data_IF_462381824057
#
_entry.id   IF_462381824057
#
_cell.length_a   1.000
_cell.length_b   1.000
_cell.length_c   1.000
_cell.angle_alpha   90.00
_cell.angle_beta   90.00
_cell.angle_gamma   90.00
#
_symmetry.space_group_name_H-M   'P 1'
#
loop_
_entity.id
_entity.type
_entity.pdbx_description
1 polymer ?
#
# COMPACT_ATOMS: atom_id res chain seq x y z
N UNK A 1 -17.45 -0.30 -13.28
CA UNK A 1 -16.72 0.33 -14.84
C UNK A 1 -18.38 0.53 -14.81
N UNK A 2 -18.65 1.68 -16.19
CA UNK A 2 -19.97 1.57 -16.47
C UNK A 2 -20.02 0.42 -18.01
N UNK A 3 -20.41 -0.07 -18.49
CA UNK A 3 -20.61 -0.86 -19.99
C UNK A 3 -22.05 -0.57 -20.00
N UNK A 4 -22.39 -0.09 -21.28
CA UNK A 4 -23.72 0.65 -21.80
C UNK A 4 -24.84 0.70 -20.91
N UNK A 5 -24.35 1.93 -19.75
CA UNK A 5 -24.82 2.95 -19.34
C UNK A 5 -25.20 1.85 -17.78
N UNK A 6 -24.83 0.54 -17.63
CA UNK A 6 -24.59 -0.25 -16.37
C UNK A 6 -23.49 -0.12 -15.31
N UNK A 7 -23.24 -0.14 -14.03
CA UNK A 7 -22.04 -0.26 -13.66
C UNK A 7 -22.23 -1.53 -13.38
N UNK A 8 -20.74 -1.92 -13.88
CA UNK A 8 -20.05 -3.74 -13.33
C UNK A 8 -19.41 -3.09 -12.31
N UNK A 9 -19.13 -4.14 -10.88
CA UNK A 9 -17.68 -4.59 -10.11
C UNK A 9 -16.83 -5.12 -10.93
N UNK A 10 -15.77 -4.26 -11.23
CA UNK A 10 -14.78 -4.27 -11.39
C UNK A 10 -13.45 -5.10 -10.48
N UNK A 11 -13.63 -4.55 -9.55
CA UNK A 11 -13.03 -5.18 -8.47
C UNK A 11 -13.18 -4.72 -7.00
N UNK A 12 -12.34 -5.14 -5.70
CA UNK A 12 -12.43 -4.93 -5.00
C UNK A 12 -11.56 -4.61 -3.77
N UNK A 13 -11.33 -3.45 -3.28
CA UNK A 13 -9.75 -3.66 -2.38
C UNK A 13 -9.75 -4.39 -1.09
N UNK A 14 -8.71 -4.79 -0.56
CA UNK A 14 -8.46 -5.29 0.90
C UNK A 14 -9.03 -4.46 1.83
N UNK A 15 -9.86 -5.21 3.02
CA UNK A 15 -10.15 -4.14 4.05
C UNK A 15 -9.37 -3.62 4.92
N UNK A 16 -8.97 -3.05 6.02
CA UNK A 16 -8.55 -2.44 6.96
C UNK A 16 -8.90 -2.04 7.78
N UNK A 17 -8.63 -2.89 8.81
CA UNK A 17 -9.47 -2.80 10.30
C UNK A 17 -9.03 -1.33 10.74
N UNK A 18 -9.53 -1.19 11.99
CA UNK A 18 -9.24 0.17 12.43
C UNK A 18 -9.13 1.37 12.20
N UNK A 19 -9.29 1.67 10.80
CA UNK A 19 -8.48 3.55 10.24
C UNK A 19 -9.81 4.09 9.78
N UNK A 20 -9.20 5.53 10.28
CA UNK A 20 -10.20 6.19 9.35
C UNK A 20 -9.96 6.82 8.11
N UNK A 21 -8.33 6.92 7.82
CA UNK A 21 -7.93 7.11 6.96
C UNK A 21 -6.98 5.58 6.32
N UNK A 22 -7.60 5.23 5.77
CA UNK A 22 -7.19 3.92 4.62
C UNK A 22 -6.55 3.75 3.95
N UNK A 23 -5.25 3.50 3.92
CA UNK A 23 -4.15 3.33 2.52
C UNK A 23 -3.96 2.15 1.65
N UNK A 24 -4.88 1.53 0.69
CA UNK A 24 -4.70 0.41 0.15
C UNK A 24 -3.85 0.54 -0.84
N UNK A 25 -3.00 -0.94 -0.96
CA UNK A 25 -2.13 -1.76 -1.13
C UNK A 25 -2.65 -2.39 -2.58
N UNK A 26 -3.91 -2.87 -2.61
CA UNK A 26 -4.21 -3.64 -3.71
C UNK A 26 -4.63 -2.35 -5.18
N UNK A 27 -3.91 -2.50 -6.32
CA UNK A 27 -4.36 -1.69 -7.46
C UNK A 27 -5.05 -2.64 -8.36
N UNK A 28 -5.91 -1.52 -8.82
CA UNK A 28 -6.88 -1.95 -10.14
C UNK A 28 -5.78 -1.29 -11.62
N UNK A 29 -5.74 -2.62 -12.87
CA UNK A 29 -5.04 -2.10 -13.82
C UNK A 29 -6.13 -1.88 -15.05
N UNK A 30 -6.00 -1.09 -15.69
CA UNK A 30 -6.78 -0.73 -16.43
C UNK A 30 -6.27 0.02 -17.69
N UNK A 31 -7.17 -0.45 -18.97
CA UNK A 31 -6.56 0.43 -20.31
C UNK A 31 -7.45 1.50 -20.60
N UNK A 32 -6.55 2.61 -20.77
CA UNK A 32 -6.80 3.83 -21.14
C UNK A 32 -6.86 4.07 -22.54
N UNK A 33 -8.18 4.34 -22.74
CA UNK A 33 -8.71 4.95 -24.02
C UNK A 33 -9.43 6.24 -24.17
N UNK A 34 -8.27 7.15 -24.83
CA UNK A 34 -8.78 8.68 -24.98
C UNK A 34 -9.44 9.30 -25.16
N UNK A 35 -9.99 8.06 -26.43
CA UNK A 35 -11.22 8.67 -27.10
C UNK A 35 -12.81 8.11 -26.82
N UNK A 36 -12.41 7.66 -25.52
CA UNK A 36 -13.69 6.76 -24.85
C UNK A 36 -13.94 7.39 -23.34
N UNK A 37 -15.49 7.75 -23.29
CA UNK A 37 -15.98 8.03 -21.92
C UNK A 37 -15.89 6.91 -20.71
N UNK A 38 -14.66 6.59 -20.52
CA UNK A 38 -14.56 5.44 -19.38
C UNK A 38 -15.03 5.87 -17.74
N UNK A 39 -16.47 5.24 -17.47
CA UNK A 39 -16.78 5.71 -16.49
C UNK A 39 -16.31 5.00 -15.49
N UNK A 40 -16.50 5.36 -14.02
CA UNK A 40 -15.84 4.86 -12.60
C UNK A 40 -16.74 5.04 -11.41
N UNK A 41 -16.63 4.04 -10.56
CA UNK A 41 -17.79 4.14 -9.89
C UNK A 41 -17.06 3.81 -8.26
N UNK A 42 -16.81 4.48 -7.28
CA UNK A 42 -16.73 4.18 -6.22
C UNK A 42 -17.26 4.18 -4.88
N UNK A 43 -17.53 2.99 -4.35
CA UNK A 43 -18.50 2.67 -3.47
C UNK A 43 -18.14 2.08 -1.87
N UNK A 44 -17.98 2.65 -1.03
CA UNK A 44 -17.01 3.10 0.42
C UNK A 44 -18.16 2.28 1.30
N UNK A 45 -17.20 1.16 1.93
CA UNK A 45 -18.27 0.71 2.87
C UNK A 45 -17.48 0.14 4.27
N UNK A 46 -18.08 0.51 5.84
CA UNK A 46 -17.23 -0.28 6.81
C UNK A 46 -17.84 -1.48 7.09
N UNK A 47 -16.68 -2.40 7.41
CA UNK A 47 -17.18 -3.94 7.12
C UNK A 47 -17.25 -4.20 8.64
N UNK A 48 -18.66 -4.36 9.28
CA UNK A 48 -19.26 -5.59 10.18
C UNK A 48 -19.01 -6.35 10.18
N UNK A 49 -18.91 -6.90 9.12
CA UNK A 49 -18.49 -8.56 9.08
C UNK A 49 -17.61 -9.63 8.28
N UNK A 50 -17.48 -10.86 7.62
CA UNK A 50 -16.77 -11.31 6.93
C UNK A 50 -17.74 -11.68 5.65
N UNK A 51 -19.00 -11.43 5.68
CA UNK A 51 -20.08 -11.24 4.54
C UNK A 51 -19.47 -11.13 3.44
N UNK A 52 -19.82 -11.34 2.12
CA UNK A 52 -19.75 -10.62 0.72
C UNK A 52 -20.88 -9.42 0.20
N UNK A 53 -21.89 -10.05 0.85
CA UNK A 53 -23.23 -9.29 0.79
C UNK A 53 -23.08 -8.05 1.42
N UNK A 54 -23.26 -6.86 0.73
CA UNK A 54 -22.71 -5.49 0.81
C UNK A 54 -24.15 -4.68 1.91
N UNK A 55 -25.08 -5.36 1.52
CA UNK A 55 -26.00 -5.01 2.29
C UNK A 55 -25.94 -5.53 4.23
N UNK A 56 -24.81 -6.31 4.72
CA UNK A 56 -24.66 -6.14 5.64
C UNK A 56 -23.18 -5.43 6.49
N UNK A 57 -23.21 -4.44 5.70
CA UNK A 57 -22.10 -3.39 6.12
C UNK A 57 -22.79 -2.28 6.10
N UNK A 58 -21.86 -0.86 6.92
CA UNK A 58 -22.36 0.11 6.89
C UNK A 58 -21.78 1.03 5.17
N UNK A 59 -23.06 1.79 4.73
CA UNK A 59 -22.28 2.22 3.08
C UNK A 59 -21.74 3.66 3.95
N UNK A 60 -20.53 4.31 3.37
CA UNK A 60 -19.85 5.20 3.79
C UNK A 60 -20.11 6.19 3.11
N UNK A 61 -20.36 6.08 1.58
CA UNK A 61 -20.12 7.47 0.86
C UNK A 61 -20.14 6.81 -0.72
N UNK A 62 -20.10 7.50 -1.64
CA UNK A 62 -19.81 7.50 -3.33
C UNK A 62 -19.15 8.48 -3.98
N UNK A 63 -17.93 7.65 -5.05
CA UNK A 63 -18.31 8.76 -5.99
C UNK A 63 -18.32 8.57 -7.16
N UNK A 64 -18.01 9.65 -8.28
CA UNK A 64 -18.61 9.22 -9.54
C UNK A 64 -17.09 10.31 -10.16
N UNK A 65 -16.31 9.32 -11.49
CA UNK A 65 -15.85 10.40 -11.81
C UNK A 65 -15.67 9.00 -13.01
N UNK A 66 -14.78 9.77 -14.62
CA UNK A 66 -14.42 9.19 -15.60
C UNK A 66 -12.95 8.78 -15.41
N UNK A 67 -12.21 7.78 -15.70
CA UNK A 67 -10.89 7.89 -15.77
C UNK A 67 -9.83 8.72 -16.88
N UNK A 68 -10.55 9.49 -17.34
CA UNK A 68 -9.95 10.63 -17.89
C UNK A 68 -9.90 11.61 -17.29
N UNK A 69 -10.82 12.12 -16.16
CA UNK A 69 -10.98 13.12 -15.42
C UNK A 69 -9.49 12.88 -14.27
N UNK A 70 -9.20 11.72 -13.62
CA UNK A 70 -8.48 11.59 -12.63
C UNK A 70 -6.97 11.47 -13.91
N UNK A 71 -6.39 10.70 -14.87
CA UNK A 71 -5.26 11.12 -15.78
C UNK A 71 -5.37 12.57 -15.78
N UNK A 72 -6.26 13.74 -16.10
CA UNK A 72 -6.06 14.61 -16.33
C UNK A 72 -5.76 15.52 -15.32
N UNK A 73 -6.08 15.33 -13.86
CA UNK A 73 -5.80 16.22 -12.96
C UNK A 73 -4.57 16.27 -12.50
N UNK A 74 -4.48 17.46 -12.54
CA UNK A 74 -2.79 17.18 -11.40
C UNK A 74 -2.23 16.30 -11.04
N UNK A 75 -0.91 16.12 -11.50
CA UNK A 75 0.12 14.93 -10.72
C UNK A 75 -1.13 13.33 -10.88
N UNK A 76 -1.66 13.27 -11.67
CA UNK A 76 -2.99 12.37 -11.62
C UNK A 76 -3.17 11.58 -10.61
N UNK A 77 -3.75 12.91 -9.57
CA UNK A 77 -4.42 12.58 -8.41
C UNK A 77 -5.28 13.25 -8.29
N UNK A 78 -6.44 13.34 -8.00
CA UNK A 78 -8.02 13.56 -7.96
C UNK A 78 -8.44 13.01 -6.36
N UNK A 79 -8.85 14.51 -5.58
CA UNK A 79 -9.67 14.64 -4.44
C UNK A 79 -10.58 14.46 -4.38
N UNK A 80 -11.66 14.27 -3.97
CA UNK A 80 -13.05 14.17 -4.52
C UNK A 80 -13.88 14.08 -3.17
N UNK A 81 -14.93 14.71 -2.17
CA UNK A 81 -15.80 14.73 -1.34
C UNK A 81 -16.82 13.24 -1.82
N UNK A 82 -17.59 12.45 -0.64
CA UNK A 82 -17.88 11.32 -0.97
C UNK A 82 -19.34 11.72 -0.82
N UNK A 83 -20.15 10.98 -1.58
CA UNK A 83 -21.46 11.81 -1.50
C UNK A 83 -22.46 10.32 -1.17
N UNK A 84 -23.93 10.27 -1.24
CA UNK A 84 -24.88 9.55 -0.99
C UNK A 84 -25.51 9.19 0.37
N UNK A 85 -24.95 10.22 0.87
CA UNK A 85 -25.56 9.94 2.62
C UNK A 85 -26.31 11.55 2.76
N UNK A 86 -27.59 11.76 2.51
CA UNK A 86 -27.81 13.07 2.32
C UNK A 86 -28.10 13.66 3.91
N UNK A 87 -27.19 15.02 3.99
CA UNK A 87 -27.32 15.67 5.37
C UNK A 87 -26.21 15.05 5.87
N UNK A 88 -25.11 14.20 5.47
CA UNK A 88 -23.92 13.68 6.07
C UNK A 88 -22.71 13.87 5.36
N UNK A 89 -21.45 14.71 6.01
CA UNK A 89 -20.17 14.24 5.88
C UNK A 89 -19.22 12.83 5.99
N UNK A 90 -19.33 13.01 4.42
CA UNK A 90 -18.69 11.50 4.67
C UNK A 90 -17.54 11.24 4.21
N UNK A 91 -16.92 12.25 4.39
CA UNK A 91 -14.92 12.09 3.78
C UNK A 91 -14.60 12.28 2.71
N UNK A 92 -13.42 12.14 2.23
CA UNK A 92 -12.86 12.03 1.20
C UNK A 92 -12.41 11.02 0.37
N UNK A 93 -12.29 10.57 -0.99
CA UNK A 93 -11.16 9.91 -1.41
C UNK A 93 -10.38 10.30 -2.56
N UNK A 94 -9.19 10.20 -2.28
CA UNK A 94 -8.06 10.24 -3.15
C UNK A 94 -7.89 9.40 -4.13
N UNK A 95 -8.26 9.59 -5.37
CA UNK A 95 -7.84 8.24 -6.25
C UNK A 95 -6.35 8.90 -7.19
N UNK A 96 -5.25 7.86 -7.49
CA UNK A 96 -4.35 8.04 -8.18
C UNK A 96 -4.49 7.22 -9.48
N UNK A 97 -3.43 8.07 -10.29
CA UNK A 97 -3.58 6.67 -11.40
C UNK A 97 -1.99 7.15 -11.90
N UNK A 98 -1.19 5.72 -12.55
CA UNK A 98 -0.20 5.88 -13.09
C UNK A 98 0.15 4.72 -14.33
N UNK A 99 0.80 6.10 -14.80
CA UNK A 99 1.02 4.86 -16.37
C UNK A 99 2.04 3.59 -15.88
N UNK A 100 1.71 2.72 -16.35
CA UNK A 100 2.43 1.15 -15.98
C UNK A 100 3.54 1.25 -16.71
N UNK A 101 4.86 1.06 -15.99
CA UNK A 101 5.89 0.63 -16.79
C UNK A 101 5.85 -0.72 -17.70
N UNK A 102 6.27 -1.48 -19.01
CA UNK A 102 6.35 -2.43 -19.69
C UNK A 102 7.31 -3.35 -18.57
N UNK A 103 6.94 -4.11 -17.53
CA UNK A 103 8.05 -4.88 -16.48
C UNK A 103 7.12 -6.18 -15.84
N UNK A 104 7.72 -7.57 -16.17
CA UNK A 104 6.95 -8.26 -16.00
C UNK A 104 8.20 -9.02 -14.90
N UNK A 105 8.92 -8.63 -14.39
CA UNK A 105 9.58 -9.13 -13.48
C UNK A 105 9.12 -8.76 -12.09
N UNK A 106 9.65 -10.18 -11.16
CA UNK A 106 8.99 -10.34 -9.76
C UNK A 106 10.11 -10.76 -8.72
N UNK A 107 10.25 -10.01 -7.35
CA UNK A 107 11.61 -10.39 -6.66
C UNK A 107 10.83 -10.82 -5.66
N UNK A 108 11.84 -11.73 -5.19
CA UNK A 108 11.11 -12.45 -3.75
C UNK A 108 12.49 -12.37 -2.46
N UNK A 109 11.64 -11.53 -1.75
CA UNK A 109 12.71 -10.89 -0.85
C UNK A 109 12.14 -11.72 0.94
N UNK A 110 13.28 -11.14 1.55
CA UNK A 110 12.68 -11.67 2.88
C UNK A 110 13.44 -10.94 3.77
N UNK A 111 12.66 -9.89 5.10
CA UNK A 111 13.22 -9.49 6.02
C UNK A 111 13.42 -9.83 7.30
N UNK A 112 14.83 -9.37 8.26
CA UNK A 112 13.98 -9.31 9.73
C UNK A 112 15.23 -8.46 10.40
N UNK A 113 14.48 -8.05 11.10
CA UNK A 113 14.94 -7.12 12.45
C UNK A 113 15.51 -7.85 13.55
N UNK A 114 16.19 -6.75 14.27
CA UNK A 114 17.26 -7.26 15.13
C UNK A 114 17.40 -5.97 16.14
N UNK A 115 16.98 -5.75 17.43
CA UNK A 115 16.67 -5.21 18.21
C UNK A 115 15.89 -3.70 18.72
N UNK A 116 14.77 -4.34 17.43
CA UNK A 116 13.74 -2.83 17.43
C UNK A 116 13.86 -2.16 18.47
N UNK A 117 13.70 -0.92 18.44
CA UNK A 117 12.69 -0.43 19.46
C UNK A 117 11.70 -0.80 20.10
N UNK A 118 11.51 -0.71 21.65
CA UNK A 118 10.50 -1.56 22.41
C UNK A 118 9.16 -0.01 22.89
N UNK A 119 8.01 -0.27 21.87
CA UNK A 119 7.35 0.52 22.03
C UNK A 119 5.78 0.56 23.16
N UNK A 120 5.58 -0.81 22.96
CA UNK A 120 4.94 -1.19 24.48
C UNK A 120 4.86 -1.18 25.89
N UNK A 121 4.13 -0.80 26.77
CA UNK A 121 4.51 -0.95 28.22
C UNK A 121 4.79 -2.44 28.92
N UNK A 122 3.68 -3.17 28.23
CA UNK A 122 3.55 -4.44 28.64
C UNK A 122 3.87 -5.46 27.94
N UNK A 123 5.14 -6.07 27.67
CA UNK A 123 5.13 -6.70 26.35
C UNK A 123 7.14 -6.36 25.60
N UNK A 124 6.98 -6.93 24.37
CA UNK A 124 8.03 -6.15 23.27
C UNK A 124 6.82 -5.70 22.57
N UNK A 125 7.51 -4.81 21.35
CA UNK A 125 6.74 -4.73 19.97
C UNK A 125 6.26 -5.99 19.45
N UNK A 126 4.84 -5.58 18.59
CA UNK A 126 4.74 -6.10 17.48
C UNK A 126 5.44 -5.89 16.51
N UNK A 127 6.03 -5.71 15.68
CA UNK A 127 6.39 -5.30 14.19
C UNK A 127 6.17 -5.35 13.09
N UNK A 128 5.98 -4.81 12.05
CA UNK A 128 5.31 -4.84 10.48
C UNK A 128 5.87 -4.08 9.90
N UNK A 129 6.05 -4.37 8.58
CA UNK A 129 7.04 -3.57 7.59
C UNK A 129 6.11 -2.77 6.77
N UNK A 130 5.72 -1.21 6.52
CA UNK A 130 5.26 -0.66 5.53
C UNK A 130 6.35 -0.26 4.39
N UNK A 131 6.14 -1.10 3.00
CA UNK A 131 6.97 -0.50 1.48
C UNK A 131 6.78 0.77 0.87
N UNK A 132 6.81 2.13 0.71
CA UNK A 132 6.37 2.64 -0.10
C UNK A 132 7.24 3.00 -1.41
N UNK A 133 7.03 3.15 -2.58
CA UNK A 133 7.11 3.95 -3.69
C UNK A 133 7.27 5.01 -3.92
N UNK A 134 8.67 5.44 -4.05
CA UNK A 134 8.43 7.36 -4.39
C UNK A 134 7.95 7.78 -6.04
N UNK A 135 7.02 8.27 -6.26
CA UNK A 135 6.00 8.44 -7.24
C UNK A 135 6.97 9.89 -8.10
N UNK A 136 6.84 10.38 -9.45
CA UNK A 136 7.37 11.47 -10.02
C UNK A 136 7.31 12.70 -9.23
N UNK A 137 6.21 12.99 -8.63
CA UNK A 137 5.44 14.32 -7.86
C UNK A 137 6.12 14.48 -6.45
N UNK A 138 7.38 13.63 -6.23
CA UNK A 138 8.02 13.45 -4.82
C UNK A 138 7.02 12.76 -3.56
N UNK A 139 5.88 12.69 -4.16
CA UNK A 139 5.12 11.78 -2.76
C UNK A 139 5.46 10.54 -2.84
N UNK A 140 4.82 9.52 -2.12
CA UNK A 140 5.27 8.03 -1.70
C UNK A 140 3.67 7.56 -2.04
N UNK A 141 3.51 6.44 -2.76
CA UNK A 141 2.73 5.28 -2.35
C UNK A 141 3.29 3.98 -2.07
N UNK A 142 2.07 3.32 -1.20
CA UNK A 142 2.67 2.40 -0.74
C UNK A 142 1.98 1.23 -1.67
N UNK A 143 3.48 0.29 -1.79
CA UNK A 143 3.21 -0.87 -2.33
C UNK A 143 3.00 -2.10 -1.87
N UNK A 144 3.68 -2.60 -0.57
CA UNK A 144 3.78 -3.53 0.36
C UNK A 144 3.71 -3.54 1.83
N UNK A 145 3.11 -4.35 2.70
CA UNK A 145 2.98 -4.57 4.17
C UNK A 145 3.08 -5.96 4.23
N UNK A 146 3.86 -6.38 5.12
CA UNK A 146 4.31 -7.88 5.76
C UNK A 146 3.21 -8.15 7.38
N UNK A 147 3.07 -9.16 7.15
CA UNK A 147 2.44 -9.46 8.57
C UNK A 147 2.91 -8.61 9.81
N UNK A 148 2.63 -9.06 10.64
CA UNK A 148 2.70 -8.84 12.02
C UNK A 148 3.26 -9.40 12.71
N UNK A 149 4.59 -9.47 13.29
CA UNK A 149 5.30 -10.41 14.24
C UNK A 149 5.10 -10.18 15.79
N UNK A 150 4.31 -10.83 16.32
CA UNK A 150 3.84 -10.53 18.04
C UNK A 150 5.26 -10.33 18.42
N UNK A 151 5.23 -9.67 19.74
CA UNK A 151 6.14 -9.63 21.08
C UNK A 151 7.45 -10.16 20.70
N UNK A 152 8.06 -9.35 19.90
CA UNK A 152 9.81 -9.22 19.53
C UNK A 152 10.33 -7.78 19.15
N UNK A 153 11.72 -8.24 19.66
CA UNK A 153 12.57 -6.55 18.59
C UNK A 153 13.35 -7.69 17.59
N UNK A 154 13.15 -8.62 17.60
CA UNK A 154 14.13 -9.64 16.37
C UNK A 154 13.10 -10.45 15.82
N UNK A 155 12.34 -10.07 14.83
CA UNK A 155 11.19 -9.85 14.10
C UNK A 155 11.78 -10.97 12.78
N UNK A 156 11.35 -12.14 12.50
CA UNK A 156 11.79 -12.58 11.19
C UNK A 156 10.44 -12.19 10.14
N UNK A 157 10.13 -11.70 8.94
CA UNK A 157 9.34 -11.72 8.68
C UNK A 157 8.74 -12.82 7.32
N UNK A 158 7.98 -13.21 6.93
CA UNK A 158 7.30 -14.21 5.91
C UNK A 158 7.97 -13.64 4.59
N UNK A 159 8.71 -14.80 3.52
CA UNK A 159 9.23 -14.33 2.17
C UNK A 159 8.53 -13.83 1.39
N UNK A 160 8.02 -13.04 0.47
CA UNK A 160 7.26 -12.52 -0.26
C UNK A 160 7.58 -11.86 -1.27
N UNK A 161 6.87 -12.38 -2.43
CA UNK A 161 7.10 -12.14 -3.87
C UNK A 161 5.88 -10.89 -4.65
N UNK A 162 7.27 -9.78 -4.73
CA UNK A 162 6.33 -8.44 -5.57
C UNK A 162 6.83 -8.17 -6.77
N UNK A 163 5.84 -7.54 -7.77
CA UNK A 163 6.68 -7.28 -8.94
C UNK A 163 7.10 -6.59 -9.09
N UNK A 164 8.44 -5.69 -9.85
CA UNK A 164 9.13 -4.99 -9.82
C UNK A 164 8.44 -3.85 -10.03
N UNK A 165 7.44 -3.62 -11.44
CA UNK A 165 6.58 -3.40 -11.03
C UNK A 165 5.97 -2.39 -9.71
N UNK A 166 5.02 -2.95 -9.04
CA UNK A 166 4.52 -2.45 -7.51
C UNK A 166 5.97 -1.60 -7.05
N UNK A 167 6.81 -2.47 -6.83
CA UNK A 167 8.39 -1.81 -6.21
C UNK A 167 8.54 0.00 -6.27
N UNK A 168 8.62 -0.01 -7.83
CA UNK A 168 9.45 0.87 -8.37
C UNK A 168 8.81 1.19 -10.10
N UNK A 169 7.79 0.72 -10.16
CA UNK A 169 7.25 1.18 -11.75
C UNK A 169 8.12 0.68 -13.05
N UNK A 170 9.01 -0.35 -12.44
CA UNK A 170 10.56 -0.78 -13.58
C UNK A 170 11.44 0.37 -13.52
N UNK A 171 11.45 1.24 -12.72
CA UNK A 171 13.02 2.24 -12.53
C UNK A 171 13.58 1.55 -11.52
N UNK A 172 14.76 0.84 -11.62
CA UNK A 172 15.73 -0.14 -10.76
C UNK A 172 15.95 0.75 -9.34
N UNK A 173 16.53 1.86 -10.38
CA UNK A 173 16.70 3.65 -9.33
C UNK A 173 16.16 3.97 -8.67
N UNK A 174 14.56 4.02 -8.85
CA UNK A 174 13.83 4.64 -7.98
C UNK A 174 13.76 4.32 -6.54
N UNK A 175 13.35 5.36 -5.87
CA UNK A 175 13.65 5.20 -4.07
C UNK A 175 12.37 4.31 -3.73
N UNK A 176 12.83 3.45 -2.77
CA UNK A 176 11.86 2.55 -1.88
C UNK A 176 12.23 3.16 -0.39
N UNK A 177 11.34 3.65 -0.18
CA UNK A 177 11.01 4.12 1.52
C UNK A 177 10.18 2.78 2.10
N UNK A 178 11.22 2.22 3.25
CA UNK A 178 10.71 1.08 4.12
C UNK A 178 10.41 1.25 5.67
N UNK A 179 9.53 1.67 6.29
CA UNK A 179 8.72 1.94 7.82
C UNK A 179 9.00 0.54 8.06
N UNK A 180 9.52 0.67 9.68
CA UNK A 180 8.42 -0.15 10.65
C UNK A 180 7.95 0.43 11.66
N UNK A 181 7.00 -0.67 11.88
CA UNK A 181 5.52 0.57 12.74
C UNK A 181 5.59 -1.12 13.94
N UNK A 182 5.40 -0.43 15.51
CA UNK A 182 4.63 -1.66 16.22
C UNK A 182 3.45 -1.63 16.04
N UNK A 183 2.86 -2.71 15.82
CA UNK A 183 1.30 -2.77 15.82
C UNK A 183 0.04 -2.73 17.38
N UNK A 184 -0.57 -1.31 17.07
CA UNK A 184 -1.29 -1.31 18.35
C UNK A 184 -2.81 -1.36 17.54
N UNK A 185 -3.46 -2.30 18.28
CA UNK A 185 -5.06 -2.94 18.58
C UNK A 185 -6.01 -1.64 18.23
N UNK A 186 -5.94 -0.47 18.73
CA UNK A 186 -6.33 0.60 17.98
C UNK A 186 -6.42 1.27 17.10
N UNK A 187 -5.56 0.62 16.54
CA UNK A 187 -5.17 0.92 15.13
C UNK A 187 -4.08 2.57 14.79
N UNK A 188 -3.26 2.96 16.26
CA UNK A 188 -2.71 3.61 16.37
C UNK A 188 -1.26 3.53 16.12
N UNK A 189 -0.63 2.65 15.19
CA UNK A 189 0.34 2.07 15.19
C UNK A 189 1.35 2.72 15.39
N UNK A 190 2.22 2.74 16.48
CA UNK A 190 3.52 3.32 17.06
C UNK A 190 4.89 3.31 16.01
N UNK A 191 5.45 4.20 15.36
CA UNK A 191 6.77 4.43 14.81
C UNK A 191 7.77 4.07 14.98
N UNK A 192 8.36 2.96 14.43
CA UNK A 192 9.74 2.63 15.07
C UNK A 192 10.87 3.18 14.40
N UNK A 193 10.98 3.35 13.24
CA UNK A 193 11.79 3.95 12.21
C UNK A 193 11.89 3.43 10.99
N UNK A 194 12.36 4.12 9.66
CA UNK A 194 12.64 3.86 8.40
C UNK A 194 13.84 3.56 7.75
N UNK A 195 14.12 3.13 6.61
CA UNK A 195 15.27 3.38 6.01
C UNK A 195 15.38 3.53 4.62
N UNK A 196 15.41 4.10 3.06
CA UNK A 196 15.22 4.14 1.92
C UNK A 196 16.35 3.70 1.33
N UNK A 197 16.17 3.07 0.49
CA UNK A 197 16.72 2.02 -0.82
C UNK A 197 16.14 2.17 -2.29
N UNK A 198 16.74 1.58 -2.68
CA UNK A 198 16.18 1.00 -4.46
C UNK A 198 16.07 -0.24 -4.46
N UNK A 199 15.27 -0.67 -6.01
CA UNK A 199 15.23 -1.84 -6.50
C UNK A 199 16.97 -2.63 -6.61
N UNK A 200 17.61 -1.57 -7.33
CA UNK A 200 19.53 -2.11 -7.79
C UNK A 200 19.94 -2.13 -6.46
N UNK A 201 19.51 -1.57 -5.16
CA UNK A 201 20.39 -1.97 -4.40
C UNK A 201 19.96 -3.10 -3.71
N UNK A 202 18.97 -3.40 -3.34
CA UNK A 202 18.12 -4.91 -2.91
C UNK A 202 18.68 -5.86 -3.79
N UNK A 203 18.74 -5.99 -5.08
CA UNK A 203 19.29 -6.69 -6.01
C UNK A 203 21.07 -6.43 -6.18
N UNK A 204 21.86 -6.39 -5.07
CA UNK A 204 23.10 -6.20 -4.81
C UNK A 204 23.68 -7.74 -3.81
N UNK A 205 22.62 -7.82 -2.87
CA UNK A 205 22.75 -8.48 -1.48
C UNK A 205 22.56 -10.13 -2.24
N UNK A 206 22.67 -10.58 -3.44
CA UNK A 206 22.41 -11.74 -4.24
C UNK A 206 22.96 -13.10 -3.34
N UNK A 207 24.27 -12.43 -2.51
CA UNK A 207 25.06 -13.60 -2.05
C UNK A 207 25.31 -13.38 -0.51
N UNK A 208 24.71 -12.21 0.02
CA UNK A 208 24.91 -11.84 1.84
C UNK A 208 24.24 -11.08 1.91
N UNK A 209 23.69 -11.23 3.37
CA UNK A 209 22.70 -10.13 4.28
C UNK A 209 23.06 -8.79 4.09
N UNK A 210 21.84 -7.75 3.19
CA UNK A 210 22.50 -6.73 3.11
C UNK A 210 21.36 -5.93 4.76
N UNK A 211 22.53 -5.12 5.38
CA UNK A 211 22.58 -4.50 6.27
C UNK A 211 21.96 -3.28 6.70
N UNK A 212 20.80 -2.72 6.46
CA UNK A 212 20.27 -1.49 6.77
C UNK A 212 20.14 -0.54 8.34
N UNK A 213 20.43 0.38 8.59
CA UNK A 213 20.97 1.32 9.66
C UNK A 213 18.81 1.89 9.79
N UNK A 214 18.33 1.80 10.35
CA UNK A 214 17.37 2.65 10.54
C UNK A 214 17.26 4.21 10.97
N UNK A 215 16.76 4.61 10.23
CA UNK A 215 17.19 6.11 10.71
C UNK A 215 15.88 6.47 11.80
N UNK A 216 16.06 7.82 13.03
CA UNK A 216 15.48 7.65 14.08
C UNK A 216 16.02 6.86 15.19
N UNK A 217 16.91 5.65 15.14
CA UNK A 217 17.25 4.89 15.98
C UNK A 217 18.29 3.90 15.47
N UNK A 218 19.69 3.60 16.23
CA UNK A 218 20.63 2.74 15.89
C UNK A 218 20.40 1.08 16.47
N UNK A 219 19.79 0.82 15.18
CA UNK A 219 19.25 -1.12 14.94
C UNK A 219 18.89 -1.36 13.58
N UNK A 220 19.08 -2.69 13.39
CA UNK A 220 19.69 -3.28 11.93
C UNK A 220 18.42 -3.49 11.84
N UNK A 221 18.33 -3.55 10.07
CA UNK A 221 17.43 -4.36 9.46
C UNK A 221 17.92 -5.47 8.61
N UNK A 222 18.19 -6.63 8.65
CA UNK A 222 18.46 -7.54 7.50
C UNK A 222 17.57 -7.94 6.51
N UNK A 223 17.87 -7.97 5.03
CA UNK A 223 16.98 -8.64 3.63
C UNK A 223 17.90 -9.91 3.23
N UNK A 224 17.12 -10.79 3.12
CA UNK A 224 17.58 -12.36 2.57
C UNK A 224 16.71 -12.26 0.59
N UNK A 225 17.66 -12.22 0.13
CA UNK A 225 16.63 -11.93 -1.23
C UNK A 225 16.86 -13.65 -1.60
N UNK A 226 16.02 -14.49 -1.92
CA UNK A 226 15.77 -15.73 -2.43
C UNK A 226 14.99 -15.56 -3.86
N UNK A 227 15.83 -16.04 -4.58
CA UNK A 227 15.52 -16.26 -6.26
C UNK A 227 14.71 -17.78 -6.07
N UNK A 228 13.43 -17.22 -7.20
CA UNK A 228 12.95 -18.45 -7.93
C UNK A 228 13.68 -18.85 -9.15
N UNK A 229 14.28 -19.81 -9.32
CA UNK A 229 14.98 -20.04 -10.50
C UNK A 229 14.13 -20.81 -11.68
#
# INVERSE_FOLDING_TARGET
MAYWGVFITFGRTEVIDNTLNPDFVHKFILDYFFEERQNLRFDLYDLDSKSENLSKHDFLGQMYCTLGEVVGSQGSRMERSLVGIPGKNCGTIIVKAEELGNCRESVLMQFCGNKLDKKDFFGKSDPFLVFYRSNEDGTFTICHKTEVVKNTLDPVWQAFKIPVRALCNGDYDRAIKIEVYDWDRDGGHDYIGEFSTSYRELSKGHTQFTVWEILMQTFTLLLECVDEA
#
